data_IF_669191040705
#
_entry.id   IF_669191040705
#
_cell.length_a   1.000
_cell.length_b   1.000
_cell.length_c   1.000
_cell.angle_alpha   90.00
_cell.angle_beta   90.00
_cell.angle_gamma   90.00
#
_symmetry.space_group_name_H-M   'P 1'
#
loop_
_entity.id
_entity.type
_entity.pdbx_description
1 polymer ?
#
# COMPACT_ATOMS: atom_id res chain seq x y z
N UNK A 1 22.62 78.79 -29.77
CA UNK A 1 24.41 78.74 -29.27
C UNK A 1 24.83 77.27 -28.82
N UNK A 2 26.03 76.96 -28.93
CA UNK A 2 26.74 76.02 -28.77
C UNK A 2 26.04 74.96 -27.17
N UNK A 3 26.53 73.90 -26.71
CA UNK A 3 27.29 73.34 -25.53
C UNK A 3 27.22 74.01 -24.53
N UNK A 4 27.17 73.06 -23.14
CA UNK A 4 27.33 71.69 -22.88
C UNK A 4 26.08 71.19 -21.74
N UNK A 5 26.29 70.08 -20.86
CA UNK A 5 27.62 69.00 -20.47
C UNK A 5 27.07 67.65 -20.08
N UNK A 6 27.36 66.85 -20.79
CA UNK A 6 27.95 65.41 -20.41
C UNK A 6 27.24 64.79 -18.95
N UNK A 7 26.45 63.90 -19.45
CA UNK A 7 26.62 62.14 -18.84
C UNK A 7 27.60 61.99 -17.24
N UNK A 8 26.14 61.35 -16.65
CA UNK A 8 26.37 60.07 -15.76
C UNK A 8 25.54 58.65 -15.69
N UNK A 9 26.53 58.09 -16.25
CA UNK A 9 26.05 56.26 -16.30
C UNK A 9 27.15 55.53 -15.99
N UNK A 10 26.02 55.29 -14.81
CA UNK A 10 26.50 53.76 -14.08
C UNK A 10 26.77 53.86 -12.30
N UNK A 11 25.32 53.53 -11.79
CA UNK A 11 25.81 52.60 -11.01
C UNK A 11 24.30 51.52 -10.47
N UNK A 12 24.90 50.83 -10.17
CA UNK A 12 23.54 49.44 -9.69
C UNK A 12 22.87 48.96 -10.43
N UNK A 13 23.13 47.72 -11.49
CA UNK A 13 22.09 46.40 -11.52
C UNK A 13 21.78 46.31 -10.20
N UNK A 14 21.50 44.46 -9.90
CA UNK A 14 20.78 44.62 -8.88
C UNK A 14 19.42 44.76 -8.39
N UNK A 15 18.57 44.94 -8.71
CA UNK A 15 16.79 45.18 -7.80
C UNK A 15 15.84 43.80 -8.11
N UNK A 16 16.70 42.79 -8.41
CA UNK A 16 15.69 40.98 -8.68
C UNK A 16 15.46 40.27 -7.83
N UNK A 17 14.53 39.86 -7.47
CA UNK A 17 14.42 38.92 -6.59
C UNK A 17 14.29 39.17 -5.16
N UNK A 18 13.33 40.28 -4.72
CA UNK A 18 12.40 40.72 -3.44
C UNK A 18 11.11 39.42 -3.38
N UNK A 19 11.13 38.19 -3.77
CA UNK A 19 9.92 37.62 -3.28
C UNK A 19 10.18 37.14 -1.41
N UNK A 20 8.36 37.35 -1.36
CA UNK A 20 7.94 37.52 -0.16
C UNK A 20 8.64 36.36 0.87
N UNK A 21 9.74 36.36 1.58
CA UNK A 21 9.86 36.00 2.66
C UNK A 21 9.25 35.92 3.83
N UNK A 22 8.03 35.21 3.77
CA UNK A 22 7.47 34.94 4.87
C UNK A 22 8.14 34.67 6.24
N UNK A 23 8.41 35.20 6.86
CA UNK A 23 9.25 34.36 8.18
C UNK A 23 8.74 33.69 9.01
N UNK A 24 9.54 31.85 8.22
CA UNK A 24 8.93 30.64 9.33
C UNK A 24 8.25 31.19 10.87
N UNK A 25 7.12 30.70 11.71
CA UNK A 25 6.73 31.46 12.58
C UNK A 25 7.96 29.71 13.20
N UNK A 26 7.89 29.95 14.51
CA UNK A 26 8.41 29.12 15.60
C UNK A 26 7.73 27.62 15.23
N UNK A 27 8.46 26.61 15.47
CA UNK A 27 7.59 25.46 14.54
C UNK A 27 7.06 24.82 15.91
N UNK A 28 6.01 24.41 15.55
CA UNK A 28 5.23 24.03 16.91
C UNK A 28 5.37 22.72 17.23
N UNK A 29 6.29 22.51 18.12
CA UNK A 29 6.58 21.30 18.26
C UNK A 29 5.49 20.35 19.43
N UNK A 30 4.85 19.60 18.32
CA UNK A 30 3.19 18.94 19.08
C UNK A 30 3.54 18.62 19.93
N UNK A 31 2.52 18.37 21.33
CA UNK A 31 2.55 17.73 22.24
C UNK A 31 1.75 16.63 22.25
N UNK A 32 2.31 15.38 21.74
CA UNK A 32 1.86 13.93 21.64
C UNK A 32 1.25 13.67 22.76
N UNK A 33 0.30 14.35 23.20
CA UNK A 33 -0.39 13.68 24.58
C UNK A 33 -1.17 12.31 24.50
N UNK A 34 -1.06 12.13 23.23
CA UNK A 34 -1.48 10.40 22.87
C UNK A 34 -0.87 9.90 21.77
N UNK A 35 0.46 9.14 22.06
CA UNK A 35 0.57 8.67 21.18
C UNK A 35 0.16 7.27 20.83
N UNK A 36 0.05 7.25 19.15
CA UNK A 36 -0.99 5.85 18.54
C UNK A 36 0.28 4.76 18.53
N UNK A 37 -0.37 4.15 19.34
CA UNK A 37 0.42 3.03 19.52
C UNK A 37 0.28 1.71 18.45
N UNK A 38 1.00 1.30 17.43
CA UNK A 38 0.78 0.56 16.71
C UNK A 38 1.45 -0.91 16.69
N UNK A 39 1.57 -1.34 17.60
CA UNK A 39 2.67 -2.71 18.07
C UNK A 39 2.03 -4.03 17.18
N UNK A 40 0.98 -3.87 15.98
CA UNK A 40 0.55 -4.94 15.40
C UNK A 40 0.82 -4.83 14.42
N UNK A 41 0.97 -4.09 13.33
CA UNK A 41 1.67 -3.76 12.19
C UNK A 41 2.82 -4.22 12.27
N UNK A 42 3.40 -5.15 11.42
CA UNK A 42 4.43 -5.92 11.36
C UNK A 42 4.99 -6.30 10.18
N UNK A 43 6.32 -5.72 9.54
CA UNK A 43 6.79 -6.31 8.09
C UNK A 43 8.11 -6.93 8.69
N UNK A 44 8.10 -8.34 7.97
CA UNK A 44 9.42 -9.25 7.94
C UNK A 44 9.53 -9.18 6.39
N UNK A 45 11.06 -8.56 6.62
CA UNK A 45 11.74 -8.25 4.98
C UNK A 45 12.33 -9.59 4.22
N UNK A 46 12.60 -8.90 3.08
CA UNK A 46 13.41 -10.06 2.39
C UNK A 46 14.92 -10.51 2.73
N UNK A 47 15.75 -11.47 3.32
CA UNK A 47 16.67 -11.47 3.78
C UNK A 47 17.77 -12.58 2.74
N UNK A 48 17.22 -13.04 1.86
CA UNK A 48 17.95 -13.38 1.14
C UNK A 48 18.36 -14.79 1.59
N UNK A 49 17.78 -15.43 3.07
CA UNK A 49 18.15 -16.70 3.75
C UNK A 49 16.79 -17.33 4.47
N UNK A 50 16.09 -16.46 5.28
CA UNK A 50 14.66 -17.14 5.67
C UNK A 50 13.73 -16.24 5.06
N UNK A 51 13.57 -15.18 4.39
CA UNK A 51 12.76 -14.84 3.83
C UNK A 51 13.08 -14.25 2.38
N UNK A 52 12.89 -15.30 1.18
CA UNK A 52 12.56 -14.51 0.07
C UNK A 52 12.14 -14.37 -1.06
N UNK A 53 12.67 -14.10 -2.68
CA UNK A 53 11.39 -13.91 -3.28
C UNK A 53 10.69 -14.82 -4.24
N UNK A 54 10.85 -16.48 -3.64
CA UNK A 54 9.76 -17.33 -3.59
C UNK A 54 8.42 -17.38 -1.94
N UNK A 55 9.12 -16.71 -1.54
CA UNK A 55 8.29 -16.98 0.05
C UNK A 55 7.18 -15.66 -0.17
N UNK A 56 7.26 -14.43 -1.21
CA UNK A 56 6.49 -13.83 -1.72
C UNK A 56 5.62 -14.30 -2.85
N UNK A 57 6.04 -15.10 -3.18
CA UNK A 57 4.89 -15.70 -4.72
C UNK A 57 4.10 -16.58 -3.88
N UNK A 58 4.77 -17.30 -2.62
CA UNK A 58 3.98 -18.39 -1.62
C UNK A 58 3.08 -18.34 -1.56
N UNK A 59 3.50 -16.44 -0.83
CA UNK A 59 2.35 -15.73 0.06
C UNK A 59 1.39 -15.38 -0.31
N UNK A 60 1.22 -15.20 -1.68
CA UNK A 60 -0.07 -14.41 -2.76
C UNK A 60 -0.60 -15.64 -3.63
N UNK A 61 0.04 -16.42 -3.97
CA UNK A 61 -0.30 -17.79 -4.41
C UNK A 61 -1.51 -18.88 -3.38
N UNK A 62 -2.58 -18.64 -3.61
CA UNK A 62 -3.67 -19.51 -3.02
C UNK A 62 -3.36 -21.23 -3.63
N UNK A 63 -4.11 -22.02 -3.03
CA UNK A 63 -3.91 -23.49 -2.78
C UNK A 63 -4.16 -24.07 -4.04
N UNK A 64 -5.10 -23.61 -5.55
CA UNK A 64 -5.47 -23.88 -6.35
C UNK A 64 -4.10 -23.68 -7.61
N UNK A 65 -3.27 -23.72 -7.42
CA UNK A 65 -2.34 -23.55 -8.24
C UNK A 65 -1.37 -24.79 -8.25
N UNK A 66 -1.07 -24.95 -9.45
CA UNK A 66 -0.56 -26.62 -9.84
C UNK A 66 1.08 -25.83 -10.07
N UNK A 67 1.82 -25.32 -10.64
CA UNK A 67 3.25 -24.87 -9.97
C UNK A 67 3.70 -23.35 -10.55
N UNK A 68 4.70 -23.09 -9.69
CA UNK A 68 5.17 -21.16 -10.07
C UNK A 68 6.30 -21.61 -10.33
N UNK A 69 7.26 -20.65 -11.22
CA UNK A 69 8.74 -20.32 -11.17
C UNK A 69 8.89 -19.04 -11.09
N UNK A 70 9.94 -18.65 -9.90
CA UNK A 70 10.75 -17.08 -10.22
C UNK A 70 11.36 -16.85 -11.49
N UNK A 71 10.78 -15.86 -12.40
CA UNK A 71 11.72 -15.45 -13.27
C UNK A 71 12.66 -14.31 -13.12
N UNK A 72 12.24 -13.33 -12.34
CA UNK A 72 13.20 -11.92 -12.10
C UNK A 72 12.95 -11.94 -10.67
N UNK A 73 13.75 -11.38 -9.62
CA UNK A 73 13.34 -10.55 -8.50
C UNK A 73 14.34 -9.63 -9.16
N UNK A 74 14.15 -8.21 -8.90
CA UNK A 74 15.19 -6.75 -8.56
C UNK A 74 14.52 -5.72 -7.30
N UNK A 75 15.54 -6.19 -6.38
CA UNK A 75 15.06 -5.08 -4.95
C UNK A 75 16.29 -5.51 -4.20
N UNK A 76 15.98 -4.95 -3.03
CA UNK A 76 17.01 -4.96 -1.75
C UNK A 76 16.87 -5.74 -0.85
N UNK A 77 17.75 -6.18 0.06
CA UNK A 77 17.53 -7.20 1.34
C UNK A 77 17.84 -6.35 2.91
N UNK A 78 17.25 -7.21 4.07
CA UNK A 78 18.10 -6.79 5.19
C UNK A 78 16.98 -5.59 5.53
N UNK A 79 18.00 -5.13 5.92
CA UNK A 79 17.57 -3.92 6.81
C UNK A 79 16.84 -2.82 5.95
N UNK A 80 17.49 -3.05 4.63
CA UNK A 80 17.65 -1.82 3.79
C UNK A 80 16.42 -2.06 2.77
N UNK A 81 15.47 -3.25 2.96
CA UNK A 81 15.05 -4.08 1.65
C UNK A 81 13.32 -3.44 1.69
N UNK A 82 13.46 -3.58 -0.06
CA UNK A 82 12.51 -2.78 -0.61
C UNK A 82 11.39 -3.92 -1.12
N UNK A 83 10.81 -5.35 -0.43
CA UNK A 83 10.63 -6.36 -0.41
C UNK A 83 10.01 -6.97 1.01
N UNK A 84 8.79 -7.31 1.11
CA UNK A 84 8.58 -8.32 2.37
C UNK A 84 7.30 -8.96 2.62
N UNK A 85 7.19 -9.45 3.68
CA UNK A 85 5.65 -10.12 4.13
C UNK A 85 5.00 -8.61 5.16
N UNK A 86 3.80 -8.37 5.24
CA UNK A 86 3.65 -7.88 6.06
C UNK A 86 2.74 -8.31 6.92
N UNK A 87 1.90 -8.30 8.49
CA UNK A 87 0.79 -8.60 9.39
C UNK A 87 0.05 -7.38 9.40
N UNK A 88 -1.17 -7.46 9.95
CA UNK A 88 -1.80 -6.38 11.07
C UNK A 88 -2.32 -5.55 10.24
N UNK A 89 -2.44 -5.50 9.21
CA UNK A 89 -2.89 -4.36 8.19
C UNK A 89 -4.30 -3.48 8.61
N UNK A 90 -5.46 -4.66 8.95
CA UNK A 90 -6.54 -3.88 9.23
C UNK A 90 -6.28 -2.69 10.71
N UNK A 91 -5.48 -3.40 11.38
CA UNK A 91 -5.26 -2.82 12.68
C UNK A 91 -4.34 -1.49 12.28
N UNK A 92 -3.60 -1.31 11.15
CA UNK A 92 -3.32 -0.55 10.53
C UNK A 92 -3.11 0.91 9.43
N UNK A 93 -5.01 0.40 9.75
CA UNK A 93 -5.73 1.15 8.77
C UNK A 93 -5.39 0.91 7.16
N UNK A 94 -4.85 -0.29 6.55
CA UNK A 94 -4.90 -0.57 5.03
C UNK A 94 -5.88 -1.34 4.75
N UNK A 95 -6.27 -1.90 5.66
CA UNK A 95 -7.96 -2.73 5.09
C UNK A 95 -7.19 -4.20 4.50
N UNK A 96 -6.18 -4.12 4.48
CA UNK A 96 -5.90 -5.65 4.16
C UNK A 96 -5.17 -6.41 5.54
N UNK A 97 -5.35 -7.53 5.65
CA UNK A 97 -4.60 -7.96 7.19
C UNK A 97 -3.49 -8.31 6.87
N UNK A 98 -3.15 -9.18 5.88
CA UNK A 98 -2.01 -9.98 5.79
C UNK A 98 -1.63 -10.02 4.03
N UNK A 99 0.02 -9.99 3.48
CA UNK A 99 -0.10 -10.19 2.35
C UNK A 99 2.00 -9.87 1.71
N UNK A 100 1.84 -9.50 0.92
CA UNK A 100 3.28 -9.05 0.61
C UNK A 100 3.26 -7.16 0.32
N UNK A 101 4.62 -6.73 0.60
CA UNK A 101 4.82 -5.28 0.25
C UNK A 101 5.35 -5.13 -0.80
N UNK A 102 5.96 -4.28 -1.62
CA UNK A 102 6.80 -4.00 -2.24
C UNK A 102 6.71 -2.57 -2.70
N UNK A 103 8.30 -1.94 -2.35
CA UNK A 103 8.37 -0.50 -2.35
C UNK A 103 9.25 -0.13 -3.30
N UNK A 104 9.45 1.02 -3.48
CA UNK A 104 10.04 1.55 -4.40
C UNK A 104 11.46 2.48 -3.44
N UNK A 105 11.52 2.47 -2.25
CA UNK A 105 12.26 2.80 -0.73
C UNK A 105 12.51 1.53 -0.18
N UNK A 106 12.62 1.88 1.07
CA UNK A 106 12.35 0.70 2.58
C UNK A 106 10.99 0.19 2.88
N UNK A 107 10.83 -0.62 3.11
CA UNK A 107 9.29 -1.32 3.42
C UNK A 107 8.84 -0.79 4.63
N UNK A 108 10.23 -0.97 5.52
CA UNK A 108 10.29 -0.36 6.87
C UNK A 108 9.83 1.01 7.32
N UNK A 109 10.20 2.12 6.08
CA UNK A 109 10.11 3.24 6.21
C UNK A 109 7.98 3.27 6.55
N UNK A 110 7.63 2.75 5.80
CA UNK A 110 5.65 2.70 5.98
C UNK A 110 5.46 2.21 7.19
N UNK A 111 6.26 1.55 8.59
CA UNK A 111 5.17 1.68 9.47
C UNK A 111 5.32 2.87 9.80
N UNK A 112 4.10 3.44 10.57
CA UNK A 112 3.85 4.67 11.21
C UNK A 112 3.80 4.53 12.65
N UNK A 113 2.69 5.78 13.15
CA UNK A 113 2.28 6.91 12.38
C UNK A 113 2.71 7.93 11.90
N UNK A 114 2.48 8.30 11.00
CA UNK A 114 2.96 9.69 9.89
C UNK A 114 3.53 10.11 11.38
N UNK A 115 4.65 10.98 11.25
CA UNK A 115 5.36 12.10 11.77
C UNK A 115 6.28 13.08 11.10
N UNK A 116 6.41 12.36 9.96
CA UNK A 116 7.28 13.18 8.50
C UNK A 116 6.55 13.85 7.71
N UNK A 117 6.76 14.73 6.83
CA UNK A 117 6.28 15.53 5.76
C UNK A 117 7.33 14.52 4.60
N UNK A 118 6.94 13.22 4.49
CA UNK A 118 7.85 12.45 3.69
C UNK A 118 8.98 11.88 3.99
N UNK A 119 9.16 10.93 3.86
CA UNK A 119 10.11 9.59 4.13
C UNK A 119 11.33 9.09 2.82
N UNK A 120 12.60 8.40 3.12
CA UNK A 120 13.55 7.84 2.11
C UNK A 120 14.08 7.03 2.43
N UNK A 121 13.97 6.54 1.00
CA UNK A 121 14.95 4.41 1.53
C UNK A 121 15.70 4.83 -0.17
N UNK A 122 16.59 5.20 -0.58
CA UNK A 122 16.80 5.38 -2.38
C UNK A 122 17.92 4.09 -2.03
N UNK A 123 16.86 2.90 -3.30
CA UNK A 123 17.66 1.90 -2.89
C UNK A 123 18.89 1.97 -4.25
N UNK A 124 19.00 2.80 -5.27
CA UNK A 124 20.11 2.82 -5.88
C UNK A 124 19.97 2.20 -6.82
N UNK A 125 18.47 1.49 -7.88
CA UNK A 125 18.41 0.53 -8.76
C UNK A 125 18.05 1.10 -9.65
N UNK A 126 18.05 0.07 -10.97
CA UNK A 126 17.23 0.52 -12.00
C UNK A 126 15.55 0.76 -11.52
N UNK A 127 15.56 1.96 -12.64
CA UNK A 127 13.66 2.01 -13.15
C UNK A 127 13.52 1.12 -14.54
N UNK A 128 12.58 0.82 -14.45
CA UNK A 128 11.83 -0.62 -15.08
C UNK A 128 11.09 -0.04 -16.48
N UNK A 129 11.02 -0.15 -17.81
CA UNK A 129 10.51 -0.17 -19.17
C UNK A 129 9.29 -0.66 -19.13
N UNK A 130 8.51 -1.20 -18.67
CA UNK A 130 7.20 -1.35 -18.42
C UNK A 130 6.56 -0.40 -17.60
N UNK A 131 6.97 0.24 -16.48
CA UNK A 131 6.27 1.14 -16.10
C UNK A 131 6.23 2.29 -16.62
N UNK A 132 8.04 2.73 -17.40
CA UNK A 132 8.14 3.78 -18.21
C UNK A 132 7.33 3.86 -19.31
N UNK A 133 6.20 3.07 -20.01
CA UNK A 133 5.05 2.61 -20.88
C UNK A 133 3.93 3.30 -20.27
N UNK A 134 3.75 3.69 -18.89
CA UNK A 134 2.43 3.70 -17.83
C UNK A 134 2.65 5.76 -18.06
N UNK A 135 3.91 6.11 -17.99
CA UNK A 135 3.71 7.52 -17.44
C UNK A 135 4.95 8.22 -18.54
N UNK A 136 4.73 9.33 -18.19
CA UNK A 136 5.67 10.74 -19.16
C UNK A 136 7.06 10.42 -18.49
N UNK A 137 7.09 10.18 -17.59
CA UNK A 137 8.80 10.58 -16.68
C UNK A 137 9.30 8.98 -16.98
N UNK A 138 10.66 9.30 -16.55
CA UNK A 138 11.87 7.55 -16.70
C UNK A 138 11.17 7.33 -14.65
N UNK A 139 11.05 5.94 -15.01
CA UNK A 139 11.26 5.46 -12.93
C UNK A 139 12.71 5.44 -12.99
N UNK A 140 12.54 5.38 -11.79
CA UNK A 140 14.11 5.12 -10.94
C UNK A 140 13.31 4.16 -9.79
N UNK A 141 14.59 3.58 -9.22
CA UNK A 141 14.33 2.06 -8.25
C UNK A 141 13.59 1.29 -8.25
N UNK A 142 13.47 0.58 -9.41
CA UNK A 142 11.85 0.03 -9.02
C UNK A 142 12.39 -1.59 -8.85
N UNK A 143 11.28 -1.77 -7.57
CA UNK A 143 11.46 -3.07 -7.39
C UNK A 143 10.34 -3.87 -7.49
N UNK A 144 10.76 -4.49 -8.22
CA UNK A 144 10.35 -6.27 -9.13
C UNK A 144 10.17 -7.67 -8.69
N UNK A 145 9.02 -7.72 -8.63
CA UNK A 145 8.53 -9.46 -8.24
C UNK A 145 7.98 -9.81 -9.66
N UNK A 146 8.83 -11.10 -10.66
CA UNK A 146 8.23 -11.77 -11.67
C UNK A 146 8.48 -13.14 -11.61
N UNK A 147 7.33 -13.92 -11.91
CA UNK A 147 7.11 -15.18 -11.89
C UNK A 147 5.94 -16.09 -12.84
N UNK A 148 6.39 -17.08 -12.90
CA UNK A 148 5.22 -18.03 -14.14
C UNK A 148 4.24 -19.24 -12.53
N UNK A 149 3.44 -18.81 -13.53
CA UNK A 149 2.47 -20.18 -12.68
C UNK A 149 1.24 -20.52 -13.71
N UNK A 150 0.90 -21.72 -13.02
CA UNK A 150 -0.20 -22.23 -13.72
C UNK A 150 -1.48 -22.99 -13.00
N UNK A 151 -2.13 -22.18 -13.17
CA UNK A 151 -3.72 -21.99 -12.52
C UNK A 151 -4.56 -23.11 -12.60
N UNK A 152 -5.54 -23.82 -12.02
CA UNK A 152 -6.99 -24.34 -12.37
C UNK A 152 -8.00 -23.69 -12.60
N UNK A 153 -7.78 -22.44 -12.30
CA UNK A 153 -9.05 -21.72 -12.73
C UNK A 153 -9.13 -20.71 -13.86
N UNK A 154 -9.83 -19.83 -14.57
CA UNK A 154 -9.50 -19.35 -15.95
C UNK A 154 -9.77 -17.43 -14.88
N UNK A 155 -9.81 -17.14 -14.03
CA UNK A 155 -9.98 -15.79 -13.44
C UNK A 155 -9.23 -15.82 -12.33
N UNK A 156 -8.24 -14.49 -11.79
CA UNK A 156 -7.79 -13.93 -10.45
C UNK A 156 -8.53 -12.67 -10.37
N UNK A 157 -8.39 -12.64 -8.96
CA UNK A 157 -8.95 -11.25 -8.10
C UNK A 157 -8.24 -10.96 -7.05
N UNK A 158 -7.21 -10.14 -7.19
CA UNK A 158 -6.23 -9.31 -6.30
C UNK A 158 -6.25 -8.67 -5.35
N UNK A 159 -6.47 -8.04 -4.50
CA UNK A 159 -6.72 -6.97 -3.48
C UNK A 159 -5.59 -6.20 -2.80
N UNK A 160 -4.73 -4.76 -3.53
CA UNK A 160 -4.08 -4.46 -3.06
C UNK A 160 -4.46 -2.87 -2.86
N UNK A 161 -3.75 -2.41 -1.99
CA UNK A 161 -3.07 -0.76 -1.63
C UNK A 161 -2.21 -0.43 -2.10
N UNK A 162 -2.15 0.72 -2.77
CA UNK A 162 -0.91 1.51 -3.13
C UNK A 162 -1.16 2.85 -2.34
N UNK A 163 0.00 3.29 -1.64
CA UNK A 163 0.50 4.56 -1.30
C UNK A 163 1.45 5.02 -1.28
N UNK A 164 1.94 6.43 -0.98
CA UNK A 164 3.45 7.11 -0.91
C UNK A 164 3.51 8.22 -0.04
N UNK A 165 4.57 8.74 -0.10
CA UNK A 165 4.79 10.26 0.44
C UNK A 165 5.31 11.38 -0.28
N UNK A 166 4.86 11.14 -1.97
CA UNK A 166 4.60 11.87 -2.77
C UNK A 166 3.07 12.86 -2.37
N UNK A 167 2.61 12.22 -1.84
CA UNK A 167 0.82 12.72 -1.37
C UNK A 167 1.29 14.19 -0.66
N UNK A 168 0.62 14.95 -0.61
CA UNK A 168 -0.14 15.52 -1.41
C UNK A 168 0.34 17.06 -2.04
N UNK A 169 1.42 17.18 -1.78
CA UNK A 169 2.36 18.74 -2.59
C UNK A 169 2.89 18.27 -3.64
N UNK A 170 3.39 16.63 -4.34
CA UNK A 170 3.67 16.44 -5.43
C UNK A 170 2.88 15.93 -6.56
N UNK A 171 1.96 15.94 -6.60
CA UNK A 171 0.31 15.79 -7.42
C UNK A 171 -0.09 16.74 -8.28
N UNK A 172 0.52 16.55 -9.56
CA UNK A 172 0.55 17.12 -10.88
C UNK A 172 1.96 18.19 -10.77
N UNK A 173 2.69 17.08 -10.32
CA UNK A 173 4.06 18.06 -10.35
C UNK A 173 4.70 17.49 -11.07
N UNK A 174 6.30 17.02 -11.29
CA UNK A 174 7.62 16.54 -11.63
C UNK A 174 7.26 15.32 -11.63
N UNK A 175 6.80 14.71 -10.55
CA UNK A 175 7.00 13.39 -10.05
C UNK A 175 5.53 12.50 -10.53
N UNK A 176 5.70 11.15 -10.08
CA UNK A 176 4.55 10.32 -10.57
C UNK A 176 4.51 8.85 -10.69
N UNK A 177 5.05 8.75 -8.93
CA UNK A 177 4.91 7.22 -8.33
C UNK A 177 4.13 6.46 -8.70
N UNK A 178 4.26 4.77 -9.18
CA UNK A 178 3.74 4.28 -9.76
C UNK A 178 3.78 3.09 -9.77
N UNK A 179 2.53 2.06 -9.71
CA UNK A 179 2.70 0.67 -9.55
C UNK A 179 2.09 0.45 -10.78
N UNK A 180 2.31 -1.17 -11.22
CA UNK A 180 2.24 -1.85 -12.30
C UNK A 180 2.14 -3.36 -11.86
N UNK A 181 0.94 -3.95 -12.45
CA UNK A 181 0.54 -5.28 -12.01
C UNK A 181 0.74 -5.81 -13.66
N UNK A 182 1.26 -6.94 -13.89
CA UNK A 182 1.22 -7.12 -15.67
C UNK A 182 0.64 -8.25 -15.64
N UNK A 183 -0.29 -8.70 -16.13
CA UNK A 183 -0.65 -10.48 -16.22
C UNK A 183 -0.42 -10.82 -17.44
N UNK A 184 0.56 -11.40 -18.27
CA UNK A 184 1.00 -12.10 -19.53
C UNK A 184 1.06 -10.98 -20.55
N UNK A 185 2.10 -9.87 -19.79
CA UNK A 185 3.14 -8.67 -20.45
C UNK A 185 1.47 -7.59 -20.74
N UNK A 186 0.58 -7.67 -20.31
CA UNK A 186 -0.34 -6.50 -20.42
C UNK A 186 -0.90 -6.10 -18.64
N UNK A 187 -0.50 -4.74 -18.25
CA UNK A 187 -1.52 -3.81 -17.43
C UNK A 187 -2.51 -4.02 -16.59
N UNK A 188 -2.82 -4.92 -15.77
CA UNK A 188 -4.25 -4.73 -15.33
C UNK A 188 -4.72 -3.90 -14.18
N UNK A 189 -3.80 -3.49 -13.48
CA UNK A 189 -3.72 -2.46 -12.36
C UNK A 189 -4.11 -1.35 -12.92
N UNK A 190 -5.27 -0.63 -13.00
CA UNK A 190 -5.62 0.36 -13.50
C UNK A 190 -6.87 0.72 -12.64
N UNK A 191 -6.82 2.23 -12.79
CA UNK A 191 -7.71 2.80 -11.35
C UNK A 191 -9.31 2.53 -11.97
N UNK A 192 -10.14 2.22 -11.18
CA UNK A 192 -11.49 1.76 -10.99
C UNK A 192 -12.47 2.84 -11.77
N UNK A 193 -12.81 1.99 -13.01
CA UNK A 193 -13.82 3.16 -14.21
C UNK A 193 -12.88 3.49 -15.17
N UNK A 194 -11.46 4.03 -15.15
CA UNK A 194 -10.76 4.58 -15.99
C UNK A 194 -9.54 3.36 -16.94
N UNK A 195 -9.02 3.73 -18.11
CA UNK A 195 -7.71 3.30 -17.84
C UNK A 195 -6.47 3.31 -17.87
N UNK A 196 -6.59 3.85 -17.34
CA UNK A 196 -5.52 5.22 -16.37
C UNK A 196 -4.59 3.90 -15.06
N UNK A 197 -3.24 3.87 -15.35
CA UNK A 197 -2.32 3.56 -14.07
C UNK A 197 -2.90 3.76 -12.99
N UNK A 198 -2.17 3.07 -11.95
CA UNK A 198 -2.36 3.38 -10.51
C UNK A 198 -0.95 4.28 -10.13
N UNK A 199 -1.18 5.60 -10.18
CA UNK A 199 0.16 6.36 -9.70
C UNK A 199 -0.90 7.79 -8.86
N UNK A 200 0.29 8.32 -7.83
CA UNK A 200 -0.02 9.60 -7.02
C UNK A 200 -0.76 10.65 -7.70
N UNK A 201 -0.85 10.34 -9.12
CA UNK A 201 -1.71 11.32 -10.22
C UNK A 201 -3.16 10.84 -10.39
N UNK A 202 -3.11 9.59 -10.26
CA UNK A 202 -4.67 8.90 -11.00
C UNK A 202 -5.97 8.86 -9.59
N UNK A 203 -5.63 8.92 -8.62
CA UNK A 203 -5.70 8.77 -7.20
C UNK A 203 -5.59 9.70 -6.12
N UNK A 204 -5.93 10.73 -5.45
CA UNK A 204 -5.21 11.81 -4.91
C UNK A 204 -7.01 12.51 -4.27
N UNK A 205 -7.13 13.28 -3.54
CA UNK A 205 -7.44 14.44 -3.07
C UNK A 205 -8.37 15.32 -4.39
N UNK A 206 -8.11 15.59 -5.68
CA UNK A 206 -8.19 16.07 -6.71
C UNK A 206 -9.40 15.08 -7.53
N UNK A 207 -8.54 14.27 -7.58
CA UNK A 207 -9.32 13.43 -9.01
C UNK A 207 -9.24 11.51 -8.28
N UNK A 208 -10.28 11.04 -8.65
CA UNK A 208 -11.06 10.24 -7.53
C UNK A 208 -11.01 9.87 -6.62
N UNK A 209 -11.11 11.07 -5.87
CA UNK A 209 -10.67 11.13 -4.59
C UNK A 209 -12.18 10.23 -3.14
N UNK A 210 -13.17 9.59 -3.90
CA UNK A 210 -13.57 8.59 -2.95
C UNK A 210 -12.86 7.16 -2.92
N UNK A 211 -12.00 7.31 -3.91
CA UNK A 211 -10.68 5.86 -3.42
C UNK A 211 -9.49 5.77 -2.82
N UNK A 212 -9.55 7.51 -2.55
CA UNK A 212 -8.35 7.89 -1.61
C UNK A 212 -8.35 8.13 -0.42
N UNK A 213 -7.23 8.23 0.74
CA UNK A 213 -7.27 7.67 1.98
C UNK A 213 -6.02 8.59 2.49
N UNK A 214 -6.37 10.10 2.81
CA UNK A 214 -5.36 11.18 3.59
C UNK A 214 -4.68 10.70 5.13
N UNK A 215 -3.58 10.45 5.06
CA UNK A 215 -2.86 10.31 6.09
C UNK A 215 -1.92 11.58 7.20
N UNK A 216 -1.36 12.35 6.04
CA UNK A 216 -0.66 13.30 5.87
C UNK A 216 -1.24 15.09 7.45
N UNK A 217 -0.43 15.03 8.32
CA UNK A 217 -0.94 15.83 9.22
C UNK A 217 -0.31 17.54 9.26
N UNK A 218 0.29 17.32 7.51
CA UNK A 218 1.11 18.81 7.53
C UNK A 218 1.03 19.48 6.51
N UNK A 219 0.13 19.00 5.24
CA UNK A 219 -0.78 19.98 4.50
C UNK A 219 -2.11 19.34 4.07
N UNK A 220 -2.76 18.98 5.15
CA UNK A 220 -4.30 18.73 5.04
C UNK A 220 -4.96 19.38 6.55
N UNK A 221 -6.22 19.16 6.55
CA UNK A 221 -7.19 19.88 8.04
C UNK A 221 -6.85 18.85 8.61
N UNK A 222 -6.28 17.57 8.96
CA UNK A 222 -5.80 16.34 10.01
C UNK A 222 -5.17 16.92 11.14
N UNK A 223 -5.44 17.12 12.24
CA UNK A 223 -4.08 17.59 13.49
C UNK A 223 -3.31 16.72 13.88
N UNK A 224 -3.65 15.60 14.04
CA UNK A 224 -2.71 14.47 14.42
C UNK A 224 -2.69 13.67 13.39
N UNK A 225 -1.85 12.10 12.85
CA UNK A 225 -2.16 11.13 12.43
C UNK A 225 -3.09 10.33 12.58
N UNK A 226 -3.62 9.58 12.08
CA UNK A 226 -5.09 8.71 12.13
C UNK A 226 -4.61 7.15 11.97
N UNK A 227 -3.69 6.83 11.54
CA UNK A 227 -3.23 5.67 10.74
C UNK A 227 -1.83 5.05 11.57
N UNK A 228 -1.91 3.90 11.47
CA UNK A 228 -0.52 3.17 11.61
C UNK A 228 0.34 3.17 10.62
N UNK A 229 0.46 3.91 9.33
CA UNK A 229 1.17 4.34 8.43
C UNK A 229 2.40 5.28 8.42
N UNK A 230 3.10 5.64 7.55
CA UNK A 230 3.96 6.82 7.42
C UNK A 230 3.46 7.49 6.38
N UNK A 231 3.25 7.35 5.43
CA UNK A 231 2.46 6.92 4.11
C UNK A 231 1.39 8.36 4.72
N UNK A 232 1.96 9.75 3.67
CA UNK A 232 1.13 10.59 3.90
C UNK A 232 -0.24 10.57 3.28
N UNK A 233 -0.27 9.54 2.22
CA UNK A 233 -1.70 9.32 1.21
C UNK A 233 -1.26 7.86 1.33
N UNK A 234 -2.64 7.17 1.11
CA UNK A 234 -2.70 6.17 0.45
C UNK A 234 -4.12 5.41 -0.09
N UNK A 235 -4.81 4.37 -0.83
CA UNK A 235 -5.89 4.20 -1.43
C UNK A 235 -6.88 3.15 -0.62
N UNK A 236 -8.23 3.29 -1.03
CA UNK A 236 -8.87 2.35 -0.14
C UNK A 236 -8.15 0.91 -1.30
N UNK A 237 -8.99 -0.01 -0.64
CA UNK A 237 -8.69 -1.41 -1.34
C UNK A 237 -8.88 -1.65 -2.55
N UNK A 238 -8.41 -1.79 -3.05
CA UNK A 238 -8.75 -1.87 -4.96
C UNK A 238 -8.30 -3.31 -5.25
N UNK A 239 -9.50 -3.82 -6.45
CA UNK A 239 -9.34 -5.26 -6.65
C UNK A 239 -8.95 -4.81 -8.09
N UNK A 240 -8.64 -5.93 -8.61
CA UNK A 240 -7.86 -6.03 -9.83
C UNK A 240 -8.36 -7.47 -10.49
N UNK A 241 -9.26 -7.59 -11.11
CA UNK A 241 -9.53 -9.18 -12.12
C UNK A 241 -8.63 -9.18 -13.14
N UNK A 242 -8.32 -10.45 -13.67
CA UNK A 242 -7.12 -11.07 -14.85
C UNK A 242 -7.73 -12.22 -15.24
N UNK A 243 -8.39 -12.28 -16.85
CA UNK A 243 -7.86 -13.47 -17.50
C UNK A 243 -6.72 -14.51 -17.62
N UNK A 244 -7.26 -15.63 -16.81
CA UNK A 244 -5.69 -16.83 -16.89
C UNK A 244 -6.38 -17.95 -17.57
N UNK A 245 -5.24 -18.71 -18.13
CA UNK A 245 -5.50 -19.94 -19.02
C UNK A 245 -5.35 -20.96 -18.22
N UNK A 246 -6.40 -21.94 -17.59
CA UNK A 246 -6.27 -22.68 -16.76
C UNK A 246 -4.75 -24.27 -17.72
N UNK A 247 -4.00 -24.45 -16.87
CA UNK A 247 -3.35 -26.01 -16.88
C UNK A 247 -2.13 -25.36 -18.17
N UNK A 248 -2.39 -23.90 -18.28
CA UNK A 248 -0.95 -23.14 -19.01
C UNK A 248 -0.47 -21.97 -18.06
N UNK A 249 1.11 -22.35 -18.81
CA UNK A 249 1.36 -20.93 -18.32
C UNK A 249 1.23 -19.94 -17.97
N UNK A 250 0.79 -18.78 -17.44
CA UNK A 250 0.65 -17.31 -17.08
C UNK A 250 2.15 -16.69 -16.54
N UNK A 251 2.26 -15.66 -17.20
CA UNK A 251 3.35 -14.96 -16.64
C UNK A 251 2.57 -13.57 -15.41
N UNK A 252 3.40 -13.36 -14.70
CA UNK A 252 2.76 -12.36 -13.47
C UNK A 252 4.27 -11.36 -13.47
N UNK A 253 4.05 -10.31 -14.14
CA UNK A 253 5.32 -8.93 -13.59
C UNK A 253 4.33 -7.51 -12.44
N UNK A 254 4.80 -7.68 -11.09
CA UNK A 254 4.35 -6.51 -10.06
C UNK A 254 5.94 -5.98 -9.91
N UNK A 255 5.99 -4.25 -10.53
CA UNK A 255 6.39 -3.60 -10.55
C UNK A 255 6.39 -2.37 -9.87
N UNK A 256 6.91 -1.88 -8.97
CA UNK A 256 6.98 0.05 -7.92
C UNK A 256 7.98 0.50 -8.58
N UNK A 257 7.69 1.58 -8.73
CA UNK A 257 9.23 2.51 -8.97
C UNK A 257 8.68 4.01 -8.60
N UNK A 258 9.63 4.49 -7.98
CA UNK A 258 9.91 6.15 -7.81
C UNK A 258 9.94 6.77 -9.83
N UNK A 259 8.92 7.85 -9.98
CA UNK A 259 9.03 8.44 -11.10
C UNK A 259 9.75 10.19 -11.38
N UNK A 260 10.06 10.53 -12.10
CA UNK A 260 11.19 11.78 -12.32
C UNK A 260 11.91 11.91 -10.99
N UNK A 261 12.39 11.27 -9.83
CA UNK A 261 13.58 11.27 -9.08
C UNK A 261 13.51 9.60 -7.96
N UNK A 262 14.27 10.05 -7.33
CA UNK A 262 14.62 9.28 -6.44
C UNK A 262 14.31 9.09 -4.55
N UNK A 263 13.28 9.79 -4.72
CA UNK A 263 13.72 10.56 -2.97
C UNK A 263 12.63 10.01 -2.10
N UNK A 264 10.92 10.41 -2.20
CA UNK A 264 10.23 10.18 -1.75
C UNK A 264 9.81 8.70 -1.82
N UNK A 265 9.61 7.91 -1.10
CA UNK A 265 8.96 6.44 -0.81
C UNK A 265 7.83 6.04 -1.44
N UNK A 266 7.58 5.27 -2.22
CA UNK A 266 5.71 4.61 -2.31
C UNK A 266 6.00 2.86 -1.96
N UNK A 267 4.39 2.76 -2.38
CA UNK A 267 4.52 1.11 -1.61
C UNK A 267 3.59 0.23 -2.17
N UNK A 268 3.70 -0.64 -2.44
CA UNK A 268 2.23 -1.33 -2.53
C UNK A 268 2.06 -2.38 -1.73
N UNK A 269 0.50 -2.92 -1.01
CA UNK A 269 0.47 -3.57 0.25
C UNK A 269 -0.45 -4.76 -1.05
N UNK A 270 -0.07 -6.55 -1.42
CA UNK A 270 -0.76 -6.96 -2.18
C UNK A 270 -1.24 -8.06 -0.77
N UNK A 271 -3.13 -8.66 -1.11
CA UNK A 271 -3.04 -8.76 0.19
C UNK A 271 -2.84 -11.28 -0.41
N UNK A 272 -2.38 -11.20 0.63
CA UNK A 272 -2.21 -13.17 0.94
C UNK A 272 -3.10 -13.27 -0.03
N UNK A 273 -3.33 -14.75 -0.60
CA UNK A 273 -3.76 -15.86 -1.18
C UNK A 273 -4.65 -15.36 -2.45
N UNK A 274 -4.55 -14.10 -2.96
CA UNK A 274 -5.17 -13.34 -3.58
C UNK A 274 -5.31 -14.22 -5.12
N UNK A 275 -4.55 -14.82 -5.13
CA UNK A 275 -4.44 -15.62 -6.75
C UNK A 275 -5.60 -16.73 -6.73
N UNK A 276 -6.49 -16.78 -6.66
CA UNK A 276 -7.96 -17.35 -6.09
C UNK A 276 -8.84 -17.21 -7.71
N UNK A 277 -9.57 -18.06 -7.95
CA UNK A 277 -11.16 -18.19 -8.80
C UNK A 277 -12.19 -17.46 -8.00
N UNK A 278 -11.80 -17.56 -7.07
CA UNK A 278 -13.71 -17.25 -5.65
C UNK A 278 -12.89 -15.44 -5.78
N UNK A 279 -14.06 -14.64 -6.10
CA UNK A 279 -14.15 -12.99 -5.96
C UNK A 279 -14.29 -12.84 -4.55
N UNK A 280 -13.20 -12.48 -3.73
CA UNK A 280 -12.87 -11.64 -2.52
C UNK A 280 -13.90 -11.40 -1.68
N UNK A 281 -14.25 -11.34 -0.82
CA UNK A 281 -14.99 -10.56 0.28
C UNK A 281 -14.90 -9.03 0.29
N UNK A 282 -15.53 -7.98 -0.14
CA UNK A 282 -14.87 -6.89 -0.04
C UNK A 282 -15.48 -6.28 1.58
N UNK A 283 -15.62 -7.07 2.59
CA UNK A 283 -16.54 -6.51 3.40
C UNK A 283 -15.92 -7.93 4.42
N UNK A 284 -15.09 -8.58 4.72
CA UNK A 284 -14.91 -9.55 5.56
C UNK A 284 -15.75 -9.54 6.97
N UNK A 285 -16.84 -10.09 6.61
CA UNK A 285 -17.33 -9.72 8.02
C UNK A 285 -16.83 -10.88 9.22
N UNK A 286 -16.55 -9.38 10.67
CA UNK A 286 -15.28 -10.41 11.34
C UNK A 286 -15.92 -11.76 11.79
N UNK A 287 -15.01 -12.66 11.98
CA UNK A 287 -15.67 -13.93 12.19
C UNK A 287 -15.66 -13.88 13.69
N UNK A 288 -17.19 -14.40 13.83
CA UNK A 288 -18.22 -14.44 14.41
C UNK A 288 -17.71 -14.39 16.15
N UNK A 289 -16.68 -13.81 16.72
CA UNK A 289 -16.72 -13.99 18.07
C UNK A 289 -16.96 -14.72 19.07
N UNK A 290 -16.31 -16.06 19.02
CA UNK A 290 -17.18 -17.35 20.03
C UNK A 290 -17.57 -17.31 21.24
N UNK A 291 -19.18 -16.62 21.04
CA UNK A 291 -19.64 -15.98 21.79
C UNK A 291 -19.01 -16.71 23.68
N UNK A 292 -18.73 -16.12 24.27
CA UNK A 292 -18.61 -16.45 25.45
C UNK A 292 -19.79 -17.37 26.13
N UNK A 293 -19.66 -18.52 26.08
CA UNK A 293 -20.78 -19.03 26.95
C UNK A 293 -21.42 -19.00 28.32
N UNK A 294 -22.21 -17.92 28.16
CA UNK A 294 -22.53 -17.20 29.85
C UNK A 294 -22.99 -18.69 30.42
N UNK A 295 -22.66 -18.25 31.47
CA UNK A 295 -22.95 -19.40 32.91
C UNK A 295 -24.45 -19.49 33.00
N UNK A 296 -25.59 -19.09 32.07
CA UNK A 296 -26.63 -19.38 32.25
C UNK A 296 -26.92 -20.41 31.41
N UNK A 297 -26.29 -21.22 30.25
CA UNK A 297 -27.12 -22.03 28.99
C UNK A 297 -26.94 -23.76 30.40
N UNK A 298 -26.04 -23.43 31.31
CA UNK A 298 -25.85 -25.00 32.43
C UNK A 298 -28.03 -24.82 33.12
N UNK A 299 -28.17 -23.71 33.21
CA UNK A 299 -29.85 -23.84 34.07
C UNK A 299 -30.69 -24.61 33.10
N UNK A 300 -30.52 -24.75 31.46
CA UNK A 300 -32.02 -25.06 31.05
C UNK A 300 -31.60 -26.31 30.80
N UNK A 301 -30.37 -27.14 30.41
CA UNK A 301 -29.92 -28.34 30.17
C UNK A 301 -30.48 -28.93 31.64
N UNK A 302 -30.44 -28.80 32.98
CA UNK A 302 -30.82 -29.60 34.54
C UNK A 302 -32.37 -29.22 34.28
N UNK A 303 -33.06 -28.60 33.85
CA UNK A 303 -34.28 -28.47 34.03
C UNK A 303 -35.43 -30.13 33.05
N UNK A 304 -34.85 -29.79 31.82
CA UNK A 304 -35.31 -31.05 31.03
C UNK A 304 -35.02 -32.27 31.70
N UNK A 305 -33.91 -32.75 32.06
CA UNK A 305 -33.29 -33.95 32.65
C UNK A 305 -34.45 -34.53 34.18
N UNK A 306 -34.67 -33.68 34.79
CA UNK A 306 -36.10 -33.38 36.31
C UNK A 306 -37.28 -34.12 35.52
N UNK A 307 -37.36 -33.70 34.19
CA UNK A 307 -38.68 -33.34 33.86
C UNK A 307 -39.02 -35.26 33.10
N UNK A 308 -37.73 -35.31 32.47
CA UNK A 308 -38.12 -36.99 31.84
C UNK A 308 -38.15 -38.11 32.73
N UNK A 309 -37.48 -37.94 34.41
CA UNK A 309 -37.49 -38.67 35.23
C UNK A 309 -38.48 -38.75 35.94
N UNK A 310 -39.46 -37.46 36.25
CA UNK A 310 -40.54 -37.78 37.00
C UNK A 310 -41.50 -38.23 36.22
N UNK A 311 -42.05 -38.29 34.44
CA UNK A 311 -42.41 -38.67 34.01
C UNK A 311 -42.46 -40.08 33.68
N UNK A 312 -41.05 -40.50 33.88
CA UNK A 312 -40.45 -42.32 33.63
C UNK A 312 -41.02 -42.95 34.75
N UNK A 313 -41.32 -42.52 36.13
CA UNK A 313 -41.72 -43.31 37.55
C UNK A 313 -42.84 -43.72 37.75
N UNK A 314 -43.89 -42.90 36.53
CA UNK A 314 -45.86 -42.48 36.74
C UNK A 314 -45.96 -43.73 35.77
N UNK A 315 -45.66 -45.09 35.54
CA UNK A 315 -45.69 -45.71 34.71
C UNK A 315 -45.15 -47.39 35.22
N UNK A 316 -44.81 -47.64 36.61
CA UNK A 316 -44.61 -49.08 36.72
C UNK A 316 -44.90 -49.22 38.37
N UNK A 317 -46.46 -48.18 38.67
CA UNK A 317 -47.37 -48.65 40.06
C UNK A 317 -48.16 -47.99 39.07
#
# INVERSE_FOLDING_TARGET
MKKLMTLVLSLFVLAAFAQQRESEGPKRLMKVDKELSCPSFVMQPVDGTTLTANHLIENILGEDILSYNLINFQGTEGIDASAGIFTGGINAGISIESGIVLSSGFIANAIGPNISSGISGVLNLPGDSDLNNLIPQSTLDATILEFEFVPTFDQIFIQFVFGSDEYNEYVGSGFNDVFGFFLNGVNIALTPGTEDPITINTINLGLNSDLYINNDPFHSDLTEPIYCTEMDGFTTVLVVEGAVIPGETNTIKLAIADAGDRVLDSWVFIGAEGFTGIIPDPDPDPDPTPVPLGHWSLIVGMGLILLFTFLRLRRIL
#
